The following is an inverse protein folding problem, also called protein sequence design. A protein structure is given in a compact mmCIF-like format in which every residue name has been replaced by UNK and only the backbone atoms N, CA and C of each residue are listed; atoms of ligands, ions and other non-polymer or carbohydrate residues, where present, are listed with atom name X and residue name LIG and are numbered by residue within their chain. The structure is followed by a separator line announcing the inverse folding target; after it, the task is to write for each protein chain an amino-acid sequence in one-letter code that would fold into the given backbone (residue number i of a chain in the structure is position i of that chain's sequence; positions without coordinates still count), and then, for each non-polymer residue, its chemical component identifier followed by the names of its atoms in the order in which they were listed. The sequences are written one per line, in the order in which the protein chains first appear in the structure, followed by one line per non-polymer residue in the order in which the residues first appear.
data_IF_262556912305
#
_entry.id   IF_262556912305
#
_cell.length_a   1.000
_cell.length_b   1.000
_cell.length_c   1.000
_cell.angle_alpha   90.00
_cell.angle_beta   90.00
_cell.angle_gamma   90.00
#
_symmetry.space_group_name_H-M   'P 1'
#
loop_
_entity.id
_entity.type
_entity.pdbx_description
1 polymer ?
#
# COMPACT_ATOMS: atom_id res chain seq x y z
N UNK A 1 -6.94 -32.32 -13.86
CA UNK A 1 -8.01 -32.96 -14.20
C UNK A 1 -7.69 -34.42 -15.21
N UNK A 2 -7.15 -33.98 -16.04
CA UNK A 2 -6.99 -35.85 -16.95
C UNK A 2 -5.58 -36.51 -16.65
N UNK A 3 -4.85 -36.52 -15.75
CA UNK A 3 -4.10 -37.12 -15.22
C UNK A 3 -4.73 -37.79 -13.91
N UNK A 4 -5.30 -37.23 -13.20
CA UNK A 4 -5.76 -37.75 -11.87
C UNK A 4 -6.65 -39.10 -12.35
N UNK A 5 -7.00 -39.12 -13.75
CA UNK A 5 -8.03 -40.32 -14.50
C UNK A 5 -7.17 -41.23 -14.81
N UNK A 6 -5.99 -40.97 -15.06
CA UNK A 6 -4.37 -41.90 -15.39
C UNK A 6 -3.54 -42.51 -14.46
N UNK A 7 -3.98 -42.17 -12.95
CA UNK A 7 -3.41 -42.46 -12.01
C UNK A 7 -2.02 -42.19 -11.76
N UNK A 8 -1.89 -40.68 -12.17
CA UNK A 8 -0.84 -40.02 -12.18
C UNK A 8 -0.69 -38.88 -11.47
N UNK A 9 0.22 -39.20 -9.98
CA UNK A 9 0.29 -38.24 -8.72
C UNK A 9 0.85 -37.09 -9.69
N UNK A 10 -0.27 -35.91 -9.23
CA UNK A 10 0.22 -34.58 -10.18
C UNK A 10 0.87 -33.96 -9.00
N UNK A 11 2.09 -33.38 -9.32
CA UNK A 11 3.14 -32.92 -8.54
C UNK A 11 2.77 -31.72 -8.49
N UNK A 12 3.11 -30.59 -7.64
CA UNK A 12 2.80 -29.21 -7.31
C UNK A 12 3.55 -29.21 -8.70
N UNK A 13 2.85 -27.58 -9.56
CA UNK A 13 4.01 -27.11 -10.52
C UNK A 13 4.64 -25.81 -10.08
N UNK A 14 5.57 -26.14 -10.84
CA UNK A 14 6.90 -25.25 -10.02
C UNK A 14 6.46 -23.68 -9.98
N UNK A 15 5.67 -23.05 -11.04
CA UNK A 15 5.56 -21.69 -10.82
C UNK A 15 4.79 -21.33 -9.78
N UNK A 16 3.87 -22.80 -8.94
CA UNK A 16 3.27 -22.00 -7.72
C UNK A 16 3.88 -21.28 -6.86
N UNK A 17 5.71 -21.82 -6.86
CA UNK A 17 6.40 -20.96 -5.99
C UNK A 17 6.79 -19.68 -6.56
N UNK A 18 6.32 -19.16 -7.48
CA UNK A 18 6.27 -17.57 -8.12
C UNK A 18 5.95 -16.76 -7.36
N UNK A 19 6.53 -15.77 -7.26
CA UNK A 19 5.78 -14.54 -6.13
C UNK A 19 4.31 -14.28 -7.41
N UNK A 20 2.99 -14.38 -6.47
CA UNK A 20 2.09 -13.63 -6.85
C UNK A 20 2.22 -11.89 -6.91
N UNK A 21 1.77 -11.82 -8.35
CA UNK A 21 2.14 -9.79 -8.85
C UNK A 21 0.83 -9.45 -9.39
N UNK A 22 0.43 -8.11 -9.46
CA UNK A 22 -0.78 -7.71 -9.25
C UNK A 22 -0.55 -6.64 -10.59
N UNK A 23 -1.89 -5.98 -11.23
CA UNK A 23 -1.33 -4.80 -12.39
C UNK A 23 -1.85 -3.82 -11.49
N UNK A 24 -1.79 -2.89 -11.31
CA UNK A 24 -1.88 -1.80 -11.00
C UNK A 24 -1.92 -0.76 -11.85
N UNK A 25 -3.14 -0.21 -12.31
CA UNK A 25 -3.16 1.04 -13.21
C UNK A 25 -2.83 2.48 -12.65
N UNK A 26 -1.95 3.21 -13.38
CA UNK A 26 -1.19 4.29 -13.11
C UNK A 26 -2.83 5.41 -13.19
N UNK A 27 -2.58 5.66 -11.98
CA UNK A 27 -3.90 6.51 -11.71
C UNK A 27 -3.63 7.71 -10.96
N UNK A 28 -2.70 8.04 -11.10
CA UNK A 28 -2.38 8.76 -9.91
C UNK A 28 -0.58 9.67 -10.35
N UNK A 29 -0.72 10.80 -9.83
CA UNK A 29 0.67 11.84 -10.37
C UNK A 29 2.16 11.43 -9.70
N UNK A 30 1.99 10.93 -8.24
CA UNK A 30 2.60 10.42 -7.52
C UNK A 30 3.37 8.82 -7.93
N UNK A 31 2.76 8.19 -8.54
CA UNK A 31 2.95 6.77 -9.10
C UNK A 31 3.75 6.69 -10.60
N UNK A 32 3.00 7.82 -11.25
CA UNK A 32 3.84 8.23 -12.42
C UNK A 32 5.11 8.48 -12.65
N UNK A 33 5.09 9.92 -11.14
CA UNK A 33 6.24 9.81 -11.11
C UNK A 33 7.41 9.50 -10.57
N UNK A 34 6.96 8.02 -9.65
CA UNK A 34 7.90 7.60 -9.51
C UNK A 34 8.69 6.57 -10.17
N UNK A 35 7.62 6.01 -11.38
CA UNK A 35 7.75 4.75 -12.18
C UNK A 35 9.16 5.74 -13.05
N UNK A 36 8.76 7.43 -13.73
CA UNK A 36 9.66 8.04 -14.28
C UNK A 36 11.06 7.83 -13.85
N UNK A 37 11.46 7.55 -12.72
CA UNK A 37 12.46 7.08 -11.97
C UNK A 37 13.44 5.87 -12.17
N UNK A 38 12.61 5.17 -12.90
CA UNK A 38 13.01 3.86 -13.22
C UNK A 38 13.31 3.59 -15.00
N UNK A 39 12.03 3.76 -15.59
CA UNK A 39 11.58 3.75 -16.89
C UNK A 39 10.74 4.74 -17.18
N UNK A 40 10.99 5.84 -18.13
CA UNK A 40 9.86 7.04 -18.34
C UNK A 40 9.38 6.57 -19.25
N UNK A 41 9.99 5.69 -20.63
CA UNK A 41 8.69 5.33 -21.52
C UNK A 41 7.71 4.28 -20.79
N UNK A 42 7.81 3.70 -19.75
CA UNK A 42 6.50 3.00 -19.34
C UNK A 42 5.68 3.05 -18.70
N UNK A 43 6.42 4.66 -18.09
CA UNK A 43 5.44 5.75 -17.60
C UNK A 43 4.60 6.65 -18.30
N UNK A 44 2.95 6.06 -18.76
CA UNK A 44 2.38 6.51 -19.05
C UNK A 44 1.21 6.67 -18.43
N UNK A 45 0.17 7.66 -18.24
CA UNK A 45 -0.82 7.87 -17.69
C UNK A 45 -1.53 6.51 -18.08
N UNK A 46 -2.76 5.87 -17.61
CA UNK A 46 -3.42 4.87 -17.13
C UNK A 46 -2.98 3.91 -18.46
N UNK A 47 -2.10 3.35 -18.29
CA UNK A 47 -1.00 1.98 -17.96
C UNK A 47 -1.13 1.42 -16.91
N UNK A 48 -0.21 0.11 -17.19
CA UNK A 48 -0.57 -0.45 -16.25
C UNK A 48 0.78 -0.63 -15.56
N UNK A 49 1.11 -0.81 -14.53
CA UNK A 49 2.20 -1.37 -13.58
C UNK A 49 2.21 -2.69 -12.66
N UNK A 50 3.44 -3.58 -12.27
CA UNK A 50 3.60 -4.51 -11.73
C UNK A 50 3.71 -4.08 -10.42
N UNK A 51 3.30 -5.09 -9.26
CA UNK A 51 3.66 -4.81 -8.42
C UNK A 51 3.40 -6.15 -7.24
N UNK A 52 4.12 -6.74 -6.51
CA UNK A 52 3.92 -7.71 -5.65
C UNK A 52 3.28 -7.74 -5.09
N UNK A 53 2.71 -8.29 -4.36
CA UNK A 53 1.74 -8.90 -2.82
C UNK A 53 2.44 -9.52 -1.93
N UNK A 54 2.65 -8.61 -1.20
CA UNK A 54 3.25 -8.84 -0.21
C UNK A 54 2.22 -9.96 1.08
N UNK A 55 3.04 -10.83 1.89
CA UNK A 55 2.05 -11.48 2.83
C UNK A 55 1.79 -10.70 3.96
N UNK A 56 2.69 -9.54 4.83
CA UNK A 56 2.45 -8.78 5.58
C UNK A 56 2.22 -7.66 5.03
N UNK A 57 1.93 -6.04 5.99
CA UNK A 57 2.34 -4.62 5.65
C UNK A 57 3.18 -4.76 5.33
N UNK A 58 3.94 -4.13 3.74
CA UNK A 58 4.94 -3.60 3.08
C UNK A 58 4.90 -2.54 2.51
N UNK A 59 6.01 -1.64 1.73
CA UNK A 59 5.47 -0.70 1.08
C UNK A 59 4.99 -1.39 -0.48
N UNK A 60 4.38 -0.18 -1.07
CA UNK A 60 3.62 -0.44 -2.12
C UNK A 60 4.85 -0.41 -3.00
N UNK A 61 5.00 -1.53 -3.85
CA UNK A 61 6.52 -1.99 -4.74
C UNK A 61 5.61 -1.96 -5.84
N UNK A 62 5.99 -1.25 -7.45
CA UNK A 62 5.52 -1.39 -8.16
C UNK A 62 6.97 -1.01 -9.62
N UNK A 63 6.60 -1.82 -10.79
CA UNK A 63 8.03 -2.01 -11.53
C UNK A 63 7.10 -1.73 -12.93
N UNK A 64 7.97 -1.50 -14.13
CA UNK A 64 7.55 -1.32 -15.70
C UNK A 64 6.65 -3.13 -15.38
N UNK A 65 5.56 -2.75 -16.31
CA UNK A 65 5.15 -4.05 -16.79
C UNK A 65 5.75 -4.62 -17.64
N UNK A 66 5.67 -6.28 -16.96
CA UNK A 66 6.90 -7.22 -17.88
C UNK A 66 6.28 -8.46 -17.81
N UNK A 67 5.73 -9.14 -19.09
CA UNK A 67 5.31 -10.21 -19.35
C UNK A 67 6.49 -11.48 -18.79
N UNK A 68 7.67 -11.14 -18.73
CA UNK A 68 8.45 -12.40 -18.79
C UNK A 68 8.49 -12.92 -17.43
N UNK A 69 8.26 -13.94 -16.98
CA UNK A 69 8.23 -13.92 -15.44
C UNK A 69 9.11 -14.53 -15.01
N UNK A 70 10.47 -15.24 -15.53
CA UNK A 70 11.64 -14.91 -15.52
C UNK A 70 12.00 -13.58 -14.60
N UNK A 71 11.72 -12.86 -15.26
CA UNK A 71 12.54 -10.95 -14.93
C UNK A 71 11.96 -10.81 -13.80
N UNK A 72 10.46 -11.07 -12.81
CA UNK A 72 9.79 -10.89 -11.71
C UNK A 72 10.69 -10.57 -10.53
N UNK A 73 11.77 -12.08 -10.36
CA UNK A 73 12.68 -12.13 -9.75
C UNK A 73 13.99 -12.44 -10.06
N UNK A 74 15.42 -12.32 -9.41
CA UNK A 74 16.67 -12.66 -9.27
C UNK A 74 17.59 -10.88 -9.44
N UNK A 75 18.87 -11.31 -9.21
CA UNK A 75 19.93 -10.69 -8.54
C UNK A 75 20.41 -9.81 -9.76
N UNK A 76 20.62 -10.84 -11.44
CA UNK A 76 21.15 -10.05 -12.62
C UNK A 76 20.17 -9.74 -13.41
N UNK A 77 19.16 -10.53 -13.62
CA UNK A 77 18.04 -10.34 -14.83
C UNK A 77 16.85 -9.76 -13.81
N UNK A 78 16.40 -9.55 -12.72
CA UNK A 78 15.21 -8.94 -12.00
C UNK A 78 14.79 -7.42 -12.46
N UNK A 79 13.91 -7.93 -11.93
CA UNK A 79 13.09 -5.76 -12.12
C UNK A 79 13.53 -5.38 -11.00
N UNK A 80 13.81 -3.70 -11.41
CA UNK A 80 14.02 -3.00 -10.19
C UNK A 80 12.75 -2.49 -9.99
N UNK A 81 12.01 -1.99 -8.85
CA UNK A 81 11.01 -2.02 -8.09
C UNK A 81 11.32 -0.68 -7.13
N UNK A 82 10.19 0.04 -6.98
CA UNK A 82 10.42 1.46 -6.61
C UNK A 82 9.04 1.23 -5.52
N UNK A 83 9.02 2.07 -4.46
CA UNK A 83 8.26 2.11 -3.64
C UNK A 83 7.79 3.54 -3.37
N UNK A 84 6.36 3.54 -4.31
CA UNK A 84 5.42 4.39 -3.99
C UNK A 84 5.58 5.74 -3.29
N UNK A 85 5.49 5.19 -1.95
CA UNK A 85 6.08 6.06 -0.61
C UNK A 85 6.88 6.92 -0.25
N UNK A 86 8.20 6.19 -0.69
CA UNK A 86 9.24 7.05 -0.53
C UNK A 86 10.24 6.96 -1.30
N UNK A 87 10.26 6.02 -2.56
CA UNK A 87 11.00 6.21 -3.69
C UNK A 87 12.23 5.38 -3.72
N UNK A 88 12.72 4.47 -2.33
CA UNK A 88 13.29 3.64 -2.43
C UNK A 88 13.15 2.41 -3.47
N UNK A 89 14.32 1.98 -3.98
CA UNK A 89 14.37 1.04 -5.06
C UNK A 89 14.92 -0.47 -4.14
N UNK A 90 13.94 -1.45 -5.12
CA UNK A 90 13.98 -3.08 -4.37
C UNK A 90 14.49 -3.76 -5.57
N UNK A 91 15.05 -4.73 -5.12
CA UNK A 91 15.18 -5.97 -6.40
C UNK A 91 14.61 -7.07 -5.11
N UNK A 92 13.62 -7.75 -5.62
CA UNK A 92 13.27 -8.86 -5.63
C UNK A 92 14.17 -10.72 -5.89
N UNK A 93 14.31 -11.03 -4.80
CA UNK A 93 15.45 -11.99 -4.44
C UNK A 93 14.82 -13.68 -4.57
N UNK A 94 15.68 -14.48 -4.66
CA UNK A 94 15.03 -15.71 -4.39
C UNK A 94 15.60 -16.03 -3.32
N UNK A 95 15.63 -17.17 -1.68
CA UNK A 95 16.19 -17.33 -1.00
C UNK A 95 17.00 -18.28 -0.74
N UNK A 96 17.59 -18.87 -1.83
CA UNK A 96 18.81 -19.72 -2.14
C UNK A 96 19.39 -18.51 -2.84
N UNK A 97 19.04 -17.38 -3.14
CA UNK A 97 20.33 -15.98 -3.20
C UNK A 97 20.72 -15.18 -1.88
N UNK A 98 20.12 -16.05 -0.91
CA UNK A 98 20.60 -15.37 0.62
C UNK A 98 22.32 -15.20 0.28
N UNK A 99 23.00 -16.59 0.33
CA UNK A 99 24.41 -17.06 0.65
C UNK A 99 25.21 -16.00 -0.38
N UNK A 100 24.54 -16.00 -1.59
CA UNK A 100 25.18 -14.49 -3.13
C UNK A 100 24.94 -13.29 -2.45
N UNK A 101 24.57 -13.01 -1.86
CA UNK A 101 24.11 -11.25 -1.43
C UNK A 101 25.63 -10.90 -0.01
N UNK A 102 25.74 -11.88 0.66
CA UNK A 102 26.89 -11.90 1.63
C UNK A 102 28.11 -11.48 0.80
N UNK A 103 28.29 -12.26 -0.51
CA UNK A 103 29.73 -12.19 -0.84
C UNK A 103 30.01 -11.34 -2.24
N UNK A 104 29.01 -10.70 -2.73
CA UNK A 104 28.75 -10.26 -4.07
C UNK A 104 29.18 -8.47 -3.75
N UNK A 105 30.53 -8.48 -5.20
CA UNK A 105 30.83 -7.15 -4.29
C UNK A 105 30.48 -6.13 -4.90
N UNK A 106 29.22 -5.76 -5.62
CA UNK A 106 28.02 -4.80 -5.95
C UNK A 106 26.90 -4.47 -4.66
N UNK A 107 27.50 -5.58 -4.06
CA UNK A 107 26.57 -5.67 -2.31
C UNK A 107 27.23 -4.52 -1.55
N UNK A 108 28.76 -5.08 -1.96
CA UNK A 108 29.54 -4.12 -0.35
C UNK A 108 29.83 -2.85 -1.08
N UNK A 109 29.88 -2.49 -2.35
CA UNK A 109 30.13 -1.37 -3.14
C UNK A 109 28.41 -0.36 -2.97
N UNK A 110 27.34 -1.41 -2.87
CA UNK A 110 26.07 -0.38 -2.52
C UNK A 110 26.03 0.06 -1.16
N UNK A 111 26.45 -0.37 -0.16
CA UNK A 111 26.83 -0.36 1.13
C UNK A 111 27.60 0.93 1.35
N UNK A 112 28.91 1.15 0.37
CA UNK A 112 28.97 2.58 0.37
C UNK A 112 28.93 3.63 -0.35
N UNK A 113 28.19 3.22 -1.57
CA UNK A 113 27.69 4.62 -2.12
C UNK A 113 26.21 4.92 -1.54
N UNK A 114 25.54 6.26 -1.93
CA UNK A 114 24.47 6.84 -1.21
C UNK A 114 23.07 6.40 -2.18
N UNK A 115 23.59 5.77 -3.21
CA UNK A 115 22.19 5.26 -4.21
C UNK A 115 21.66 3.51 -3.62
N UNK A 116 21.09 3.54 -2.40
CA UNK A 116 20.77 2.41 -1.98
C UNK A 116 20.34 1.55 -2.06
N UNK A 117 19.98 0.90 -3.71
CA UNK A 117 19.31 0.12 -3.85
C UNK A 117 19.23 -1.27 -2.60
N UNK A 118 17.99 -1.61 -2.67
CA UNK A 118 17.39 -2.86 -1.11
C UNK A 118 17.37 -3.64 -1.94
N UNK A 119 16.86 -4.79 -0.88
CA UNK A 119 16.50 -6.05 -1.81
C UNK A 119 15.73 -7.10 -0.67
N UNK A 120 14.99 -7.28 -1.65
CA UNK A 120 13.39 -8.05 -0.72
C UNK A 120 13.27 -9.50 -1.24
N UNK A 121 13.55 -10.26 -0.36
CA UNK A 121 13.17 -11.75 -0.54
C UNK A 121 11.68 -12.26 -0.68
N UNK A 122 12.02 -13.19 -2.02
CA UNK A 122 10.41 -13.48 -2.28
C UNK A 122 9.30 -14.54 -0.79
N UNK A 123 10.24 -15.08 -0.06
CA UNK A 123 9.81 -15.36 1.40
C UNK A 123 9.12 -14.41 1.75
N UNK A 124 9.09 -13.37 1.64
CA UNK A 124 8.13 -11.76 2.36
C UNK A 124 6.76 -11.74 1.23
N UNK A 125 6.82 -12.30 0.35
CA UNK A 125 5.76 -12.01 -0.71
C UNK A 125 4.80 -13.25 -0.94
N UNK A 126 3.66 -13.29 -1.08
CA UNK A 126 2.38 -14.14 -1.40
C UNK A 126 2.98 -15.11 -2.49
N UNK A 127 3.07 -16.63 -2.47
CA UNK A 127 3.17 -16.91 -4.15
C UNK A 127 1.82 -16.98 -4.82
N UNK A 128 2.14 -17.87 -6.04
CA UNK A 128 0.56 -18.59 -6.68
C UNK A 128 0.18 -19.10 -5.79
N UNK A 129 0.92 -20.44 -5.11
CA UNK A 129 -0.08 -21.77 -4.47
C UNK A 129 -0.68 -21.11 -2.99
N UNK A 130 -0.19 -19.94 -2.20
CA UNK A 130 -1.04 -19.38 -1.19
C UNK A 130 -2.28 -18.79 -1.96
N UNK A 131 -2.52 -18.14 -2.85
CA UNK A 131 -3.24 -17.05 -3.53
C UNK A 131 -4.49 -18.33 -4.13
N UNK A 132 -4.15 -19.43 -4.53
CA UNK A 132 -5.17 -20.50 -5.70
C UNK A 132 -5.43 -20.96 -3.86
N UNK A 133 -5.08 -21.41 -2.86
CA UNK A 133 -5.46 -21.95 -2.08
C UNK A 133 -6.42 -21.19 -1.08
N UNK A 134 -5.78 -19.63 -1.12
CA UNK A 134 -7.14 -19.15 -0.61
C UNK A 134 -8.26 -19.04 -1.27
N UNK A 135 -8.23 -18.32 -2.79
CA UNK A 135 -8.91 -18.55 -3.32
C UNK A 135 -10.14 -19.52 -3.55
N UNK A 136 -9.58 -20.99 -3.54
CA UNK A 136 -10.35 -21.92 -3.63
C UNK A 136 -10.72 -22.45 -1.97
N UNK A 137 -10.56 -21.67 -0.95
CA UNK A 137 -11.40 -22.00 0.51
C UNK A 137 -12.18 -20.77 0.81
N UNK A 138 -11.98 -19.53 -0.48
CA UNK A 138 -12.98 -18.77 -0.18
C UNK A 138 -14.47 -19.32 -0.07
N UNK A 139 -15.45 -18.64 1.54
CA UNK A 139 -16.58 -19.06 1.40
C UNK A 139 -17.48 -18.12 0.49
N UNK A 140 -18.46 -18.76 0.20
CA UNK A 140 -19.67 -17.35 -0.61
C UNK A 140 -20.15 -16.47 -0.07
N UNK A 141 -19.94 -15.50 -0.14
CA UNK A 141 -20.45 -14.47 1.11
C UNK A 141 -21.67 -14.13 0.44
N UNK A 142 -22.32 -14.18 -0.67
CA UNK A 142 -23.71 -13.57 -1.32
C UNK A 142 -24.96 -14.51 -1.10
N UNK A 143 -24.72 -16.01 -1.05
CA UNK A 143 -25.66 -17.21 -0.61
C UNK A 143 -25.57 -17.41 0.89
N UNK A 144 -26.61 -18.22 0.70
CA UNK A 144 -26.67 -18.90 1.97
C UNK A 144 -26.21 -20.49 1.24
N UNK A 145 -26.36 -21.21 2.51
CA UNK A 145 -25.81 -22.34 1.96
C UNK A 145 -26.88 -23.11 2.40
N UNK A 146 -27.34 -24.50 1.71
CA UNK A 146 -28.74 -25.11 1.71
C UNK A 146 -29.40 -25.25 2.79
N UNK A 147 -28.78 -25.26 4.07
CA UNK A 147 -29.11 -25.50 5.30
C UNK A 147 -29.21 -23.56 5.85
N UNK A 148 -29.59 -22.67 4.81
CA UNK A 148 -29.63 -21.29 5.13
C UNK A 148 -28.53 -20.79 6.02
N UNK A 149 -27.55 -21.50 6.54
CA UNK A 149 -26.47 -20.98 6.92
C UNK A 149 -25.57 -20.37 6.07
N UNK A 150 -24.66 -19.07 6.85
CA UNK A 150 -23.67 -18.12 5.34
C UNK A 150 -22.74 -19.80 5.40
N UNK A 151 -22.17 -19.34 3.70
CA UNK A 151 -21.46 -20.16 3.42
C UNK A 151 -20.21 -20.29 3.92
N UNK A 152 -19.66 -21.87 3.90
CA UNK A 152 -18.10 -21.70 5.06
C UNK A 152 -17.11 -22.52 3.29
N UNK A 153 -16.15 -22.82 3.43
CA UNK A 153 -15.11 -22.74 2.29
C UNK A 153 -15.27 -24.68 1.88
N UNK A 154 -16.08 -25.70 2.38
CA UNK A 154 -16.04 -26.68 2.55
C UNK A 154 -17.99 -26.55 1.76
N UNK A 155 -18.80 -25.94 1.74
CA UNK A 155 -20.18 -25.84 1.50
C UNK A 155 -20.50 -26.54 -0.09
N UNK A 156 -21.77 -26.71 0.31
CA UNK A 156 -22.22 -27.95 -0.67
C UNK A 156 -23.37 -28.13 -1.40
N UNK A 157 -24.21 -28.10 -2.37
CA UNK A 157 -25.06 -27.98 -2.87
C UNK A 157 -25.44 -27.14 -3.28
N UNK A 158 -27.25 -26.68 -2.96
CA UNK A 158 -27.93 -25.93 -3.97
C UNK A 158 -27.72 -24.34 -2.85
N UNK A 159 -26.81 -23.50 -3.44
CA UNK A 159 -27.15 -22.05 -2.56
C UNK A 159 -28.07 -21.90 -2.33
N UNK A 160 -28.44 -20.84 -1.64
CA UNK A 160 -30.06 -20.09 -1.34
C UNK A 160 -29.69 -18.39 -1.29
N UNK A 161 -30.51 -17.84 -1.73
CA UNK A 161 -30.46 -16.19 -2.11
C UNK A 161 -29.78 -16.07 -0.18
N UNK A 162 -29.17 -15.13 0.14
CA UNK A 162 -29.08 -14.04 0.88
C UNK A 162 -30.05 -13.16 1.55
N UNK A 163 -30.92 -12.80 1.93
CA UNK A 163 -31.66 -11.72 2.41
C UNK A 163 -30.38 -10.86 2.72
N UNK A 164 -30.62 -9.46 1.95
CA UNK A 164 -29.96 -8.32 2.77
C UNK A 164 -30.86 -7.16 3.10
N UNK A 165 -30.89 -6.78 4.35
CA UNK A 165 -31.50 -5.21 5.16
C UNK A 165 -30.55 -4.30 4.68
N UNK A 166 -30.98 -3.47 4.16
CA UNK A 166 -30.81 -2.05 4.25
C UNK A 166 -30.19 -1.18 5.46
N UNK A 167 -29.78 -1.49 6.38
CA UNK A 167 -29.65 -0.38 7.58
C UNK A 167 -30.02 0.90 7.25
N UNK A 168 -29.97 1.63 8.47
CA UNK A 168 -30.51 3.68 8.34
C UNK A 168 -29.34 3.89 8.18
N UNK A 169 -28.18 3.26 8.66
CA UNK A 169 -26.43 4.04 8.86
C UNK A 169 -25.99 4.12 7.28
N UNK A 170 -26.04 4.68 6.56
CA UNK A 170 -25.13 4.46 5.10
C UNK A 170 -23.65 4.93 5.51
N UNK A 171 -23.08 4.16 5.45
CA UNK A 171 -21.79 4.04 5.26
C UNK A 171 -21.04 4.49 4.41
N UNK A 172 -20.71 5.68 4.09
CA UNK A 172 -20.35 6.49 2.92
C UNK A 172 -18.54 5.85 2.49
N UNK A 173 -18.66 5.13 1.21
CA UNK A 173 -16.99 4.47 0.72
C UNK A 173 -17.46 4.88 -0.69
N UNK A 174 -16.13 5.26 -0.79
CA UNK A 174 -16.07 5.66 -2.18
C UNK A 174 -16.12 4.96 -3.56
N UNK A 175 -17.20 5.89 -3.95
CA UNK A 175 -17.31 5.02 -5.74
C UNK A 175 -16.60 4.89 -6.27
N UNK A 176 -16.18 4.08 -7.10
CA UNK A 176 -14.99 3.70 -8.03
C UNK A 176 -13.97 4.00 -7.56
N UNK A 177 -13.22 3.20 -5.90
CA UNK A 177 -11.85 2.60 -5.95
C UNK A 177 -12.29 1.14 -6.78
N UNK A 178 -11.81 1.31 -8.10
CA UNK A 178 -10.99 0.02 -8.78
C UNK A 178 -11.23 -0.99 -7.78
N UNK A 179 -12.11 -2.08 -7.67
CA UNK A 179 -11.93 -3.32 -6.50
C UNK A 179 -10.36 -4.30 -7.32
N UNK A 180 -10.34 -3.90 -7.93
CA UNK A 180 -9.12 -4.29 -8.99
C UNK A 180 -7.21 -3.76 -8.35
N UNK A 181 -7.81 -2.43 -7.91
CA UNK A 181 -6.77 -1.87 -7.47
C UNK A 181 -6.71 -1.92 -5.84
N UNK A 182 -7.40 -2.43 -5.40
CA UNK A 182 -7.91 -3.32 -3.97
C UNK A 182 -7.65 -4.42 -4.05
N UNK A 183 -7.06 -5.24 -5.08
CA UNK A 183 -5.68 -6.31 -4.41
C UNK A 183 -5.02 -5.56 -3.54
N UNK A 184 -4.82 -4.83 -2.18
CA UNK A 184 -4.09 -5.05 -1.49
C UNK A 184 -4.30 -6.18 -0.68
N UNK A 185 -3.12 -6.13 -0.23
CA UNK A 185 -2.33 -7.36 0.74
C UNK A 185 -3.83 -7.82 1.96
N UNK A 186 -4.55 -6.68 2.25
CA UNK A 186 -5.35 -7.27 3.23
C UNK A 186 -6.57 -7.20 2.62
N UNK A 187 -7.40 -7.70 1.47
CA UNK A 187 -8.63 -8.11 0.95
C UNK A 187 -8.69 -9.54 1.70
N UNK A 188 -7.97 -10.26 1.92
CA UNK A 188 -7.70 -11.37 2.79
C UNK A 188 -7.05 -11.16 4.49
N UNK A 189 -7.12 -10.10 4.48
CA UNK A 189 -7.21 -10.01 6.44
C UNK A 189 -8.02 -8.32 6.49
N UNK A 190 -9.35 -8.58 6.61
CA UNK A 190 -10.07 -7.35 7.15
C UNK A 190 -9.49 -5.32 7.15
N UNK A 191 -9.24 -5.38 6.26
CA UNK A 191 -9.00 -4.15 5.88
C UNK A 191 -10.25 -3.68 5.24
N UNK A 192 -10.73 -2.50 6.67
CA UNK A 192 -12.47 -1.57 6.11
C UNK A 192 -11.92 -0.86 5.16
N UNK A 193 -13.01 -0.85 4.22
CA UNK A 193 -13.23 -0.26 2.89
C UNK A 193 -12.85 1.22 3.59
N UNK A 194 -12.18 2.74 2.53
CA UNK A 194 -11.45 3.86 3.37
C UNK A 194 -12.99 4.45 3.45
N UNK A 195 -13.30 4.37 4.78
CA UNK A 195 -15.25 5.04 4.90
C UNK A 195 -14.75 6.95 4.60
N UNK A 196 -15.22 7.42 4.09
CA UNK A 196 -15.30 9.04 4.16
C UNK A 196 -16.10 9.36 4.66
N UNK A 197 -15.18 10.14 5.90
CA UNK A 197 -15.66 10.90 7.19
C UNK A 197 -15.96 12.40 6.41
N UNK A 198 -17.08 13.18 6.63
CA UNK A 198 -17.38 14.08 6.04
C UNK A 198 -16.25 15.01 7.29
N UNK A 199 -15.67 16.07 6.33
CA UNK A 199 -14.07 16.60 7.03
C UNK A 199 -12.91 16.30 6.42
N UNK A 200 -12.63 15.04 5.68
CA UNK A 200 -11.37 14.64 5.22
C UNK A 200 -9.61 14.16 6.27
N UNK A 201 -9.76 13.44 6.43
CA UNK A 201 -8.42 13.56 7.07
C UNK A 201 -7.17 14.19 6.65
N UNK A 202 -6.85 14.39 5.75
CA UNK A 202 -5.85 15.61 5.34
C UNK A 202 -5.68 17.17 5.63
N UNK A 203 -7.19 17.53 6.71
CA UNK A 203 -7.24 18.74 7.57
C UNK A 203 -7.63 18.51 9.07
N UNK A 204 -7.10 18.86 9.58
CA UNK A 204 -7.47 19.05 11.44
C UNK A 204 -7.11 20.37 11.95
N UNK A 205 -7.32 20.48 13.28
CA UNK A 205 -7.55 21.76 13.92
C UNK A 205 -6.63 21.73 15.04
N UNK A 206 -6.08 22.92 15.35
CA UNK A 206 -5.11 22.79 16.36
C UNK A 206 -5.29 22.77 17.60
N UNK A 207 -4.84 22.13 18.72
CA UNK A 207 -5.78 22.04 20.18
C UNK A 207 -5.05 23.99 20.79
N UNK A 208 -6.29 24.14 21.34
CA UNK A 208 -6.44 25.50 22.08
C UNK A 208 -4.79 25.76 22.79
N UNK A 209 -3.84 25.19 23.47
CA UNK A 209 -2.89 25.52 23.98
C UNK A 209 -1.53 25.54 23.19
N UNK A 210 -1.35 24.66 21.72
CA UNK A 210 -0.88 25.29 20.91
C UNK A 210 -0.91 26.16 19.69
N UNK A 211 -2.20 26.86 20.09
CA UNK A 211 -2.58 28.06 19.74
C UNK A 211 -2.33 29.35 20.21
N UNK A 212 -2.50 29.11 21.61
CA UNK A 212 -2.26 30.09 22.64
C UNK A 212 -0.36 30.43 22.26
N UNK A 213 0.13 29.01 22.33
CA UNK A 213 1.69 29.39 22.45
C UNK A 213 2.07 30.04 20.97
N UNK A 214 1.30 29.51 20.14
CA UNK A 214 1.72 30.30 18.34
C UNK A 214 1.34 31.56 18.52
N UNK A 215 0.43 32.14 19.08
CA UNK A 215 0.01 33.46 19.37
C UNK A 215 1.16 34.10 19.61
N UNK A 216 1.38 33.86 20.85
CA UNK A 216 2.67 35.00 21.36
C UNK A 216 4.19 34.81 20.49
N UNK A 217 4.26 34.12 19.28
CA UNK A 217 5.06 34.47 18.33
C UNK A 217 4.86 34.93 16.46
N UNK A 218 5.40 36.15 16.47
CA UNK A 218 5.22 36.24 15.02
C UNK A 218 5.14 35.96 13.82
N UNK A 219 3.71 36.38 13.60
CA UNK A 219 3.27 35.87 11.95
C UNK A 219 4.71 35.26 11.06
N UNK A 220 5.32 36.29 10.62
CA UNK A 220 6.75 36.19 10.11
C UNK A 220 7.18 34.97 10.03
N UNK A 221 7.16 34.37 11.50
CA UNK A 221 8.39 33.50 12.04
C UNK A 221 7.65 32.08 11.42
N UNK A 222 6.43 32.26 11.48
CA UNK A 222 5.47 30.83 11.77
C UNK A 222 5.55 31.00 9.99
N UNK A 223 5.54 31.36 8.94
CA UNK A 223 5.35 31.32 8.09
C UNK A 223 6.71 30.87 7.43
N UNK A 224 7.62 31.70 8.06
CA UNK A 224 8.97 31.23 7.28
C UNK A 224 9.45 29.57 8.31
N UNK A 225 9.04 28.48 9.11
CA UNK A 225 9.07 27.56 9.84
C UNK A 225 8.37 26.58 8.84
N UNK A 226 7.10 26.93 8.65
CA UNK A 226 6.18 26.15 8.04
C UNK A 226 6.14 26.52 6.40
N UNK A 227 6.88 27.43 6.01
CA UNK A 227 6.71 27.82 4.45
C UNK A 227 5.18 27.76 4.02
N UNK A 228 4.31 28.65 4.82
CA UNK A 228 2.88 28.75 4.66
C UNK A 228 2.63 30.26 4.77
N UNK A 229 1.71 30.59 3.52
CA UNK A 229 1.44 31.85 3.39
C UNK A 229 0.39 31.81 4.58
N UNK A 230 0.71 33.98 4.64
CA UNK A 230 0.25 34.56 6.07
C UNK A 230 -1.53 33.72 6.04
N UNK A 231 -2.45 34.36 4.98
CA UNK A 231 -3.53 33.88 5.93
C UNK A 231 -4.29 32.13 5.83
N UNK A 232 -3.03 31.01 5.55
CA UNK A 232 -3.19 29.85 6.22
C UNK A 232 -2.93 29.57 8.07
N UNK A 233 -1.53 30.24 8.55
CA UNK A 233 -1.54 30.85 9.76
C UNK A 233 -2.38 31.82 10.46
N UNK A 234 -3.04 32.52 10.11
CA UNK A 234 -3.86 33.30 10.79
C UNK A 234 -5.15 32.30 11.18
N UNK A 235 -5.60 31.49 10.29
CA UNK A 235 -6.76 30.04 10.36
C UNK A 235 -6.37 29.56 11.31
N UNK A 236 -5.27 29.00 10.88
CA UNK A 236 -4.57 27.53 12.06
C UNK A 236 -4.82 28.66 13.45
N UNK A 237 -3.99 30.30 13.75
CA UNK A 237 -4.42 31.12 15.15
C UNK A 237 -5.71 31.22 15.27
N UNK A 238 -6.96 31.08 14.67
CA UNK A 238 -8.51 31.03 14.89
C UNK A 238 -8.75 29.96 15.00
N UNK A 239 -7.80 28.78 15.19
CA UNK A 239 -8.95 26.98 15.34
C UNK A 239 -9.59 26.70 13.95
N UNK A 240 -9.30 27.23 12.83
CA UNK A 240 -10.36 26.91 11.76
C UNK A 240 -9.02 25.59 11.10
N UNK A 241 -9.84 24.74 10.53
CA UNK A 241 -9.49 23.61 10.18
C UNK A 241 -8.02 24.19 8.98
N UNK A 242 -7.10 23.39 8.68
CA UNK A 242 -5.83 23.67 7.91
C UNK A 242 -5.23 21.85 7.28
N UNK A 243 -4.32 22.32 6.59
CA UNK A 243 -3.99 21.28 5.84
C UNK A 243 -2.93 20.28 7.51
N UNK A 244 -2.82 19.21 7.09
CA UNK A 244 -2.48 18.20 7.87
C UNK A 244 -0.75 18.31 8.62
N UNK A 245 -0.12 18.80 6.87
CA UNK A 245 1.51 19.21 6.57
C UNK A 245 1.95 20.42 7.52
N UNK A 246 0.91 21.31 7.54
CA UNK A 246 0.74 22.93 8.00
C UNK A 246 0.44 22.27 9.20
N UNK A 247 -0.23 21.80 10.14
CA UNK A 247 -0.77 21.22 11.32
C UNK A 247 0.42 21.44 11.76
N UNK A 248 1.15 19.47 11.40
CA UNK A 248 1.90 18.85 11.84
C UNK A 248 3.30 19.55 12.08
N UNK A 249 3.56 20.70 11.33
CA UNK A 249 4.72 21.61 11.45
C UNK A 249 5.14 22.76 12.70
N UNK A 250 3.28 23.08 13.11
CA UNK A 250 3.01 24.24 13.61
C UNK A 250 2.66 23.22 15.32
N UNK A 251 2.39 22.10 15.62
CA UNK A 251 2.31 21.60 16.71
C UNK A 251 4.09 20.87 17.05
N UNK A 252 4.37 20.54 16.11
CA UNK A 252 5.78 20.27 16.30
C UNK A 252 7.15 21.69 17.33
N UNK A 253 6.67 22.84 16.09
CA UNK A 253 7.08 24.00 16.61
C UNK A 253 6.43 24.35 18.32
N UNK A 254 4.88 24.01 18.16
CA UNK A 254 4.31 24.47 19.90
C UNK A 254 5.00 23.62 21.06
N UNK A 255 5.62 22.88 20.53
CA UNK A 255 6.10 21.89 21.62
C UNK A 255 7.62 22.27 22.19
N UNK A 256 8.10 23.11 20.75
CA UNK A 256 9.80 23.50 21.26
C UNK A 256 9.34 24.89 22.13
N UNK A 257 7.89 25.49 22.35
CA UNK A 257 7.92 26.66 22.85
C UNK A 257 7.54 26.06 24.15
N UNK A 258 8.69 26.66 25.17
CA UNK A 258 8.75 26.50 26.51
C UNK A 258 7.42 27.08 27.54
N UNK A 259 6.31 26.71 28.47
CA UNK A 259 5.24 26.75 29.06
C UNK A 259 6.12 28.39 29.57
N UNK A 260 5.46 29.60 28.93
CA UNK A 260 6.08 30.84 29.61
C UNK A 260 5.04 30.89 30.37
N UNK A 261 4.50 30.57 31.31
CA UNK A 261 3.37 30.72 32.16
C UNK A 261 3.90 32.55 32.28
N UNK A 262 3.09 33.35 32.16
CA UNK A 262 3.26 35.17 32.64
C UNK A 262 2.44 34.93 34.06
N UNK A 263 3.40 36.11 34.86
CA UNK A 263 3.35 36.34 36.21
C UNK A 263 2.74 37.58 36.00
#
# INVERSE_FOLDING_TARGET
MLRHHAGQKQGTPEWFKMPAMRKIAITTPNVLAKLRLIDRESAKPYNFVLSPVHIFEGPTLIAPFCEDRSRWIGLENGLEYISVENGKRFRICKPDEEELLIWTPEFVWARQSNTRLQYLFSTQLRDLDQVFREYFQHPEFKSLAPDGAPCASNTRGLLRRRPIEATLRFRLIGKEIDRHVQDDVNVLSDIRPPEYQEGGSSSGVLDPISIRKLQSQPIRRLMRITRSGQHTIERALRGERIQMRTLSKLMVFAKTLKDGFPR
#
